data_IF_445752090514
#
_entry.id   IF_445752090514
#
_cell.length_a   1.000
_cell.length_b   1.000
_cell.length_c   1.000
_cell.angle_alpha   90.00
_cell.angle_beta   90.00
_cell.angle_gamma   90.00
#
_symmetry.space_group_name_H-M   'P 1'
#
loop_
_entity.id
_entity.type
_entity.pdbx_description
1 polymer ?
#
# COMPACT_ATOMS: atom_id res chain seq x y z
N UNK A 1 -38.10 -11.70 35.07
CA UNK A 1 -37.52 -10.47 34.71
C UNK A 1 -36.28 -10.11 34.84
N UNK A 2 -36.01 -10.66 36.21
CA UNK A 2 -34.58 -10.01 36.63
C UNK A 2 -33.31 -10.64 36.51
N UNK A 3 -33.52 -12.28 35.86
CA UNK A 3 -32.13 -12.47 35.76
C UNK A 3 -31.78 -12.40 34.54
N UNK A 4 -32.68 -11.97 33.36
CA UNK A 4 -31.84 -11.92 32.31
C UNK A 4 -30.57 -10.43 32.46
N UNK A 5 -30.75 -9.42 33.51
CA UNK A 5 -30.12 -8.32 33.41
C UNK A 5 -29.08 -8.80 34.34
N UNK A 6 -29.12 -9.70 34.84
CA UNK A 6 -28.07 -9.71 35.80
C UNK A 6 -26.81 -10.90 34.89
N UNK A 7 -27.87 -12.29 33.37
CA UNK A 7 -26.72 -12.28 32.63
C UNK A 7 -26.20 -11.14 31.58
N UNK A 8 -26.78 -10.40 31.50
CA UNK A 8 -26.33 -9.32 30.69
C UNK A 8 -25.30 -8.49 30.93
N UNK A 9 -25.13 -7.90 32.49
CA UNK A 9 -24.37 -7.87 33.27
C UNK A 9 -23.11 -8.19 33.22
N UNK A 10 -22.90 -9.53 33.95
CA UNK A 10 -21.76 -10.39 33.55
C UNK A 10 -21.07 -10.35 32.53
N UNK A 11 -21.82 -10.66 31.01
CA UNK A 11 -21.56 -10.44 29.90
C UNK A 11 -20.92 -8.78 29.81
N UNK A 12 -21.14 -7.60 30.01
CA UNK A 12 -20.68 -6.91 29.59
C UNK A 12 -19.17 -6.15 30.09
N UNK A 13 -19.37 -7.01 32.05
CA UNK A 13 -18.08 -7.59 32.65
C UNK A 13 -17.11 -8.00 31.96
N UNK A 14 -17.37 -9.16 31.18
CA UNK A 14 -16.27 -10.20 30.48
C UNK A 14 -15.88 -9.33 29.35
N UNK A 15 -16.96 -8.52 28.72
CA UNK A 15 -15.84 -7.86 27.31
C UNK A 15 -15.66 -6.49 27.93
N UNK A 16 -15.53 -6.11 29.05
CA UNK A 16 -14.53 -4.79 29.25
C UNK A 16 -13.29 -5.70 29.88
N UNK A 17 -13.37 -6.63 30.98
CA UNK A 17 -12.23 -7.40 30.72
C UNK A 17 -11.11 -7.51 29.52
N UNK A 18 -11.94 -8.18 28.62
CA UNK A 18 -11.25 -8.68 27.36
C UNK A 18 -10.66 -7.25 26.79
N UNK A 19 -11.46 -6.45 26.55
CA UNK A 19 -10.91 -5.18 25.99
C UNK A 19 -9.85 -4.26 26.93
N UNK A 20 -9.42 -4.95 28.31
CA UNK A 20 -8.66 -4.35 29.02
C UNK A 20 -7.40 -4.94 28.39
N UNK A 21 -7.44 -6.32 28.91
CA UNK A 21 -6.57 -7.24 28.18
C UNK A 21 -6.18 -6.81 26.93
N UNK A 22 -6.81 -6.76 25.90
CA UNK A 22 -6.44 -6.22 24.24
C UNK A 22 -5.45 -4.86 23.96
N UNK A 23 -5.98 -3.89 25.26
CA UNK A 23 -5.20 -2.92 25.24
C UNK A 23 -4.43 -3.11 26.05
N UNK A 24 -3.84 -3.78 26.88
CA UNK A 24 -2.64 -4.02 27.58
C UNK A 24 -1.61 -5.08 26.74
N UNK A 25 -2.28 -5.84 25.83
CA UNK A 25 -1.61 -6.39 24.70
C UNK A 25 -1.24 -5.61 23.44
N UNK A 26 -1.47 -3.98 23.30
CA UNK A 26 -1.61 -3.46 22.23
C UNK A 26 0.05 -2.82 23.14
N UNK A 27 -0.44 -2.21 23.85
CA UNK A 27 0.57 -1.51 24.58
C UNK A 27 2.13 -2.22 24.66
N UNK A 28 2.39 -3.42 24.94
CA UNK A 28 3.53 -4.16 24.67
C UNK A 28 3.45 -4.36 23.51
N UNK A 29 2.77 -4.41 22.70
CA UNK A 29 3.18 -4.36 20.96
C UNK A 29 3.97 -3.15 20.91
N UNK A 30 3.16 -1.89 21.39
CA UNK A 30 3.90 -0.53 20.55
C UNK A 30 5.78 -0.15 21.40
N UNK A 31 5.39 -0.78 22.90
CA UNK A 31 6.95 -0.78 23.12
C UNK A 31 7.37 -1.55 22.58
N UNK A 32 7.57 -2.62 22.08
CA UNK A 32 8.21 -3.51 21.18
C UNK A 32 8.73 -2.92 19.86
N UNK A 33 8.00 -2.49 19.34
CA UNK A 33 8.09 -1.55 17.96
C UNK A 33 9.15 -0.16 18.42
N UNK A 34 8.70 0.15 19.32
CA UNK A 34 9.60 1.39 19.94
C UNK A 34 11.01 1.28 20.00
N UNK A 35 11.29 0.27 20.53
CA UNK A 35 12.55 -0.85 21.24
C UNK A 35 13.06 -1.14 19.41
N UNK A 36 12.66 -1.75 18.97
CA UNK A 36 12.88 -2.34 17.62
C UNK A 36 13.52 -1.07 16.55
N UNK A 37 12.65 0.38 16.73
CA UNK A 37 12.94 1.34 16.34
C UNK A 37 14.35 2.08 16.64
N UNK A 38 14.63 2.30 17.63
CA UNK A 38 15.79 2.24 18.87
C UNK A 38 16.90 1.81 17.84
N UNK A 39 17.14 0.63 18.09
CA UNK A 39 17.61 -0.26 17.67
C UNK A 39 18.28 -0.49 16.44
N UNK A 40 16.75 -0.21 15.63
CA UNK A 40 17.52 -0.20 14.11
C UNK A 40 18.23 1.06 13.96
N UNK A 41 17.47 2.39 14.55
CA UNK A 41 18.28 3.62 14.26
C UNK A 41 19.75 3.58 14.89
N UNK A 42 20.00 2.84 15.93
CA UNK A 42 21.51 2.86 16.47
C UNK A 42 22.52 2.20 15.65
N UNK A 43 21.93 0.55 14.86
CA UNK A 43 22.67 0.11 14.02
C UNK A 43 22.94 0.89 12.33
N UNK A 44 22.04 1.71 12.36
CA UNK A 44 22.51 2.30 10.83
C UNK A 44 23.42 3.41 11.34
N UNK A 45 23.57 4.07 12.28
CA UNK A 45 24.50 5.27 12.91
C UNK A 45 26.06 4.37 12.84
N UNK A 46 25.65 3.36 13.51
CA UNK A 46 27.05 2.42 13.76
C UNK A 46 27.29 2.19 12.00
N UNK A 47 26.81 1.40 11.45
CA UNK A 47 27.05 0.96 10.03
C UNK A 47 27.71 2.47 9.49
N UNK A 48 26.62 4.09 9.38
CA UNK A 48 27.38 4.89 8.74
C UNK A 48 28.83 5.18 9.09
N UNK A 49 28.98 5.10 10.68
CA UNK A 49 30.18 5.79 11.21
C UNK A 49 31.26 4.49 10.80
N UNK A 50 31.26 3.26 10.70
CA UNK A 50 32.22 2.63 10.09
C UNK A 50 32.60 2.33 8.53
N UNK A 51 31.49 3.15 7.89
CA UNK A 51 31.47 3.13 6.11
C UNK A 51 32.22 4.75 6.75
N UNK A 52 31.93 6.15 7.08
CA UNK A 52 32.56 7.14 7.20
C UNK A 52 34.21 6.80 7.70
N UNK A 53 34.47 5.98 8.52
CA UNK A 53 35.81 5.21 8.93
C UNK A 53 36.58 4.82 7.94
N UNK A 54 36.07 4.53 7.07
CA UNK A 54 36.62 3.82 5.90
C UNK A 54 37.03 4.30 4.97
N UNK A 55 36.26 5.69 4.98
CA UNK A 55 36.46 6.78 3.80
C UNK A 55 37.36 7.90 4.13
N UNK A 56 38.94 7.77 4.20
CA UNK A 56 39.57 8.88 4.06
C UNK A 56 39.08 9.82 3.17
N UNK A 57 38.87 10.52 4.08
CA UNK A 57 38.15 12.23 4.01
C UNK A 57 39.06 12.86 4.09
N UNK A 58 40.11 13.16 3.92
CA UNK A 58 41.20 14.07 4.36
C UNK A 58 42.28 14.18 2.74
N UNK A 59 41.93 12.90 2.82
CA UNK A 59 42.67 12.18 1.13
C UNK A 59 41.87 12.78 0.37
N UNK A 60 40.86 13.18 -0.03
CA UNK A 60 39.52 13.30 -1.31
C UNK A 60 39.50 14.71 -1.41
N UNK A 61 39.82 14.84 -3.29
CA UNK A 61 39.88 16.66 -3.16
C UNK A 61 38.31 16.57 -3.50
N UNK A 62 37.87 18.30 -3.00
CA UNK A 62 36.62 18.49 -2.38
C UNK A 62 35.54 18.22 -3.90
N UNK A 63 35.95 18.37 -4.94
CA UNK A 63 35.19 17.65 -5.84
C UNK A 63 34.52 16.96 -5.85
N UNK A 64 35.24 15.58 -5.44
CA UNK A 64 34.95 14.22 -5.41
C UNK A 64 33.93 14.05 -3.68
N UNK A 65 34.07 15.04 -2.96
CA UNK A 65 33.35 14.84 -2.12
C UNK A 65 31.71 15.63 -1.96
N UNK A 66 31.72 16.28 -3.22
CA UNK A 66 30.83 17.11 -3.54
C UNK A 66 30.01 16.78 -4.47
N UNK A 67 30.62 15.68 -5.41
CA UNK A 67 30.18 14.49 -6.34
C UNK A 67 29.68 13.50 -5.27
N UNK A 68 29.97 12.78 -4.25
CA UNK A 68 29.27 11.79 -3.66
C UNK A 68 28.57 11.96 -2.52
N UNK A 69 28.27 12.98 -2.13
CA UNK A 69 27.34 13.87 -1.58
C UNK A 69 25.96 14.15 -2.41
N UNK A 70 26.37 14.87 -3.91
CA UNK A 70 25.43 14.97 -4.33
C UNK A 70 24.74 13.18 -4.94
N UNK A 71 25.42 12.63 -5.89
CA UNK A 71 25.24 11.41 -5.57
C UNK A 71 24.68 10.28 -4.20
N UNK A 72 24.69 10.83 -3.04
CA UNK A 72 23.93 10.22 -2.08
C UNK A 72 22.35 11.19 -1.67
N UNK A 73 22.35 12.38 -2.25
CA UNK A 73 21.22 13.00 -2.52
C UNK A 73 20.02 12.55 -2.91
N UNK A 74 20.62 11.70 -4.03
CA UNK A 74 19.98 11.25 -5.53
C UNK A 74 19.90 9.62 -5.39
N UNK A 75 20.72 9.11 -4.41
CA UNK A 75 20.35 7.80 -4.53
C UNK A 75 19.37 7.17 -2.96
N UNK A 76 19.22 8.31 -2.08
CA UNK A 76 17.86 7.98 -0.92
C UNK A 76 16.71 7.99 -2.05
N UNK A 77 15.99 6.98 -1.75
CA UNK A 77 14.51 7.18 -2.54
C UNK A 77 13.86 7.64 -1.09
N UNK A 78 13.42 9.24 -1.65
CA UNK A 78 12.44 10.20 -0.57
C UNK A 78 11.44 9.25 0.11
N UNK A 79 11.70 8.50 1.45
CA UNK A 79 10.71 7.95 1.77
C UNK A 79 9.78 8.74 2.71
N UNK A 80 9.11 9.34 1.64
CA UNK A 80 7.88 9.85 1.87
C UNK A 80 6.92 9.51 2.95
N UNK A 81 7.24 10.20 4.45
CA UNK A 81 6.60 10.21 5.85
C UNK A 81 6.77 8.82 6.52
N UNK A 82 7.65 9.61 7.57
CA UNK A 82 7.43 9.25 9.07
C UNK A 82 8.69 10.38 10.08
N UNK A 83 8.07 11.24 9.50
CA UNK A 83 8.53 12.11 10.87
C UNK A 83 7.36 12.52 12.19
N UNK A 84 7.45 12.03 13.23
CA UNK A 84 6.28 11.49 14.44
C UNK A 84 5.98 13.34 14.73
N UNK A 85 4.65 12.92 14.97
CA UNK A 85 3.78 13.84 16.01
C UNK A 85 3.34 15.04 15.46
N UNK A 86 2.34 15.10 16.20
CA UNK A 86 1.11 16.65 16.35
C UNK A 86 1.69 17.91 15.64
N UNK A 87 0.59 17.97 14.13
CA UNK A 87 -0.79 18.35 14.18
C UNK A 87 -1.68 17.91 12.94
N UNK A 88 -3.23 17.56 13.45
CA UNK A 88 -3.66 17.51 12.49
C UNK A 88 -3.96 19.35 12.12
N UNK A 89 -3.60 18.74 10.54
CA UNK A 89 -3.97 19.24 9.37
C UNK A 89 -3.62 19.36 7.87
N UNK A 90 -4.27 18.08 7.05
CA UNK A 90 -4.57 18.15 5.88
C UNK A 90 -3.54 18.68 4.67
N UNK A 91 -2.37 18.13 4.98
CA UNK A 91 -1.63 19.09 3.99
C UNK A 91 -1.05 17.54 2.41
N UNK A 92 -1.67 17.91 1.90
CA UNK A 92 -1.65 17.86 0.41
C UNK A 92 -1.55 16.00 -0.30
N UNK A 93 -2.32 15.48 0.44
CA UNK A 93 -3.24 14.09 -0.45
C UNK A 93 -4.18 14.91 -1.47
N UNK A 94 -3.16 14.95 -2.65
CA UNK A 94 -3.77 14.97 -3.56
C UNK A 94 -4.97 14.00 -3.98
N UNK A 95 -5.90 14.45 -4.21
CA UNK A 95 -7.12 13.70 -4.30
C UNK A 95 -7.41 13.91 -5.83
N UNK A 96 -7.18 12.50 -6.32
CA UNK A 96 -7.74 12.29 -7.75
C UNK A 96 -8.74 11.24 -7.68
N UNK A 97 -9.56 12.14 -8.70
CA UNK A 97 -10.88 12.05 -8.65
C UNK A 97 -10.34 10.43 -9.61
N UNK A 98 -11.45 9.71 -9.31
CA UNK A 98 -11.42 8.31 -10.18
C UNK A 98 -12.67 7.71 -10.38
N UNK A 99 -12.75 6.80 -11.36
CA UNK A 99 -13.72 6.07 -11.89
C UNK A 99 -13.14 4.38 -12.16
N UNK A 100 -14.02 3.61 -11.35
CA UNK A 100 -13.53 1.93 -11.56
C UNK A 100 -15.26 1.54 -12.14
N UNK A 101 -14.99 0.76 -13.56
CA UNK A 101 -15.90 0.16 -14.40
C UNK A 101 -16.29 -1.30 -14.28
N UNK A 102 -17.14 -1.31 -12.65
CA UNK A 102 -17.07 -2.90 -12.80
C UNK A 102 -17.97 -2.56 -11.51
N UNK A 103 -19.08 -3.35 -12.43
CA UNK A 103 -20.63 -4.01 -11.65
C UNK A 103 -20.39 -3.85 -9.70
N UNK A 104 -21.75 -3.51 -9.60
CA UNK A 104 -22.37 -3.31 -8.13
C UNK A 104 -22.15 -4.62 -7.59
N UNK A 105 -21.90 -5.86 -7.85
CA UNK A 105 -21.90 -7.41 -7.42
C UNK A 105 -20.98 -7.74 -7.69
N UNK A 106 -19.30 -7.11 -7.41
CA UNK A 106 -18.33 -6.76 -6.67
C UNK A 106 -18.28 -8.19 -5.12
N UNK A 107 -17.52 -8.76 -5.07
CA UNK A 107 -17.37 -9.76 -4.13
C UNK A 107 -17.16 -8.57 -2.67
N UNK A 108 -17.59 -9.12 -1.58
CA UNK A 108 -17.73 -8.83 -0.14
C UNK A 108 -16.36 -8.24 0.30
N UNK A 109 -15.06 -8.31 0.03
CA UNK A 109 -14.08 -8.06 0.42
C UNK A 109 -13.67 -6.87 -0.38
N UNK A 110 -14.09 -6.85 -2.18
CA UNK A 110 -13.65 -6.13 -3.05
C UNK A 110 -14.34 -4.71 -2.84
N UNK A 111 -15.41 -5.00 -2.79
CA UNK A 111 -16.86 -3.69 -1.81
C UNK A 111 -16.14 -3.06 -0.96
N UNK A 112 -15.75 -3.49 0.31
CA UNK A 112 -15.16 -3.28 1.28
C UNK A 112 -13.80 -2.11 0.73
N UNK A 113 -13.42 -2.69 0.16
CA UNK A 113 -11.69 -1.81 -0.23
C UNK A 113 -12.33 -0.91 -1.48
N UNK A 114 -13.34 -0.42 -1.97
CA UNK A 114 -13.58 0.79 -2.61
C UNK A 114 -14.47 1.50 -1.68
N UNK A 115 -14.99 1.08 -0.66
CA UNK A 115 -15.58 1.89 0.10
C UNK A 115 -14.65 2.56 1.05
N UNK A 116 -13.69 1.65 1.41
CA UNK A 116 -12.58 1.45 2.42
C UNK A 116 -11.74 3.50 1.99
N UNK A 117 -11.41 3.04 0.41
CA UNK A 117 -10.58 4.22 -0.57
C UNK A 117 -11.97 5.11 -0.89
N UNK A 118 -13.04 5.69 -0.09
CA UNK A 118 -13.86 7.02 -0.49
C UNK A 118 -14.91 6.55 -1.38
N UNK A 119 -15.13 5.46 -2.27
CA UNK A 119 -15.52 5.23 -3.68
C UNK A 119 -16.55 4.44 -3.20
N UNK A 120 -17.91 5.25 -3.82
CA UNK A 120 -19.16 4.76 -3.71
C UNK A 120 -19.67 4.46 -5.54
N UNK A 121 -20.75 4.06 -5.10
CA UNK A 121 -21.56 3.08 -6.71
C UNK A 121 -22.30 4.27 -7.44
N UNK A 122 -22.20 4.41 -8.22
CA UNK A 122 -22.43 5.31 -9.65
C UNK A 122 -23.24 4.53 -10.09
N UNK A 123 -24.92 4.64 -10.03
CA UNK A 123 -25.86 3.82 -10.45
C UNK A 123 -26.26 4.15 -12.47
N UNK A 124 -25.98 5.40 -12.48
CA UNK A 124 -26.27 6.06 -13.73
C UNK A 124 -24.97 5.32 -14.72
N UNK A 125 -23.64 5.22 -14.33
CA UNK A 125 -22.58 4.78 -15.25
C UNK A 125 -22.25 3.59 -14.75
N UNK A 126 -23.10 2.81 -14.26
CA UNK A 126 -22.25 1.54 -14.03
C UNK A 126 -21.18 1.57 -13.12
N UNK A 127 -20.60 2.05 -11.89
CA UNK A 127 -19.25 1.83 -11.90
C UNK A 127 -19.03 2.85 -10.52
N UNK A 128 -17.98 2.22 -10.21
CA UNK A 128 -17.77 3.17 -8.74
C UNK A 128 -16.68 4.12 -9.14
N UNK A 129 -17.38 5.43 -8.38
CA UNK A 129 -16.89 7.12 -8.56
C UNK A 129 -16.69 7.58 -6.77
N UNK A 130 -15.72 8.83 -7.21
CA UNK A 130 -14.93 9.28 -6.00
C UNK A 130 -13.55 9.56 -5.96
N UNK A 131 -13.33 10.38 -4.78
CA UNK A 131 -11.92 10.92 -5.04
C UNK A 131 -10.87 10.06 -3.75
N UNK A 132 -10.02 9.46 -4.75
CA UNK A 132 -8.66 8.57 -3.87
C UNK A 132 -7.01 9.26 -3.78
N UNK A 133 -6.54 9.09 -2.51
CA UNK A 133 -5.32 9.68 -2.39
C UNK A 133 -4.61 8.79 -3.57
N UNK A 134 -3.19 8.95 -3.74
CA UNK A 134 -2.38 8.43 -4.50
C UNK A 134 -2.16 6.86 -4.00
N UNK A 135 -1.52 6.53 -2.69
CA UNK A 135 -1.37 5.36 -2.05
C UNK A 135 -2.51 4.60 -2.58
N UNK A 136 -3.79 5.10 -2.26
CA UNK A 136 -5.24 4.38 -2.55
C UNK A 136 -5.51 3.64 -3.75
N UNK A 137 -4.97 4.64 -4.65
CA UNK A 137 -5.28 4.40 -6.42
C UNK A 137 -4.03 2.72 -6.82
N UNK A 138 -2.98 3.26 -5.88
CA UNK A 138 -2.21 2.45 -6.83
C UNK A 138 -2.66 0.98 -6.00
N UNK A 139 -3.09 0.73 -4.64
CA UNK A 139 -3.66 -0.52 -4.15
C UNK A 139 -5.17 -0.79 -4.89
N UNK A 140 -5.91 -0.01 -5.85
CA UNK A 140 -6.93 -0.34 -6.02
C UNK A 140 -6.41 -0.98 -7.86
N UNK A 141 -5.73 0.01 -8.39
CA UNK A 141 -4.35 -0.61 -9.70
C UNK A 141 -3.93 -2.74 -9.41
N UNK A 142 -3.56 -2.34 -8.13
CA UNK A 142 -3.18 -4.04 -8.07
C UNK A 142 -4.92 -4.73 -8.19
N UNK A 143 -5.38 -4.60 -7.83
CA UNK A 143 -6.56 -5.29 -7.39
C UNK A 143 -7.69 -5.42 -8.44
N UNK A 144 -7.75 -4.38 -9.11
CA UNK A 144 -8.75 -4.25 -10.21
C UNK A 144 -7.97 -4.18 -11.61
N UNK A 145 -6.62 -3.80 -11.93
CA UNK A 145 -5.76 -4.06 -13.09
C UNK A 145 -6.57 -2.50 -14.00
N UNK A 146 -7.19 -2.68 -15.58
CA UNK A 146 -7.15 -2.00 -16.28
C UNK A 146 -8.57 -1.29 -16.34
N UNK A 147 -9.11 -1.58 -15.26
CA UNK A 147 -10.40 -1.24 -14.90
C UNK A 147 -10.65 -0.16 -14.11
N UNK A 148 -9.60 0.58 -13.95
CA UNK A 148 -9.19 2.00 -12.93
C UNK A 148 -9.31 3.07 -14.16
N UNK A 149 -10.19 3.68 -14.33
CA UNK A 149 -9.57 4.64 -15.37
C UNK A 149 -9.37 6.37 -14.34
N UNK A 150 -8.28 6.65 -15.02
CA UNK A 150 -8.19 8.03 -14.63
C UNK A 150 -9.33 8.97 -15.14
N UNK A 151 -9.88 9.84 -14.37
CA UNK A 151 -10.79 10.86 -15.57
C UNK A 151 -10.13 11.40 -16.00
N UNK A 152 -9.77 11.73 -17.14
CA UNK A 152 -9.50 12.87 -18.09
C UNK A 152 -10.21 14.60 -17.33
N UNK A 153 -9.44 15.19 -16.71
CA UNK A 153 -10.07 16.72 -16.25
C UNK A 153 -10.73 16.75 -17.01
N UNK A 154 -12.22 16.91 -17.11
CA UNK A 154 -13.03 17.51 -17.97
C UNK A 154 -13.01 18.90 -17.31
N UNK A 155 -12.63 19.63 -18.20
CA UNK A 155 -12.47 21.36 -17.42
C UNK A 155 -13.98 21.43 -17.45
N UNK A 156 -14.32 22.28 -16.16
CA UNK A 156 -15.88 23.05 -15.97
C UNK A 156 -16.18 23.88 -17.08
N UNK A 157 -16.78 23.46 -18.73
CA UNK A 157 -17.68 23.72 -19.26
C UNK A 157 -18.53 24.87 -18.51
N UNK A 158 -18.45 26.42 -18.65
CA UNK A 158 -19.11 27.45 -18.30
C UNK A 158 -20.69 26.72 -19.03
N UNK A 159 -21.51 27.22 -18.16
CA UNK A 159 -23.43 26.98 -18.62
C UNK A 159 -23.88 27.93 -19.92
N UNK A 160 -23.75 26.95 -21.08
CA UNK A 160 -24.06 27.51 -22.16
C UNK A 160 -25.61 27.01 -22.02
N UNK A 161 -27.04 28.15 -22.28
CA UNK A 161 -27.72 28.35 -22.54
C UNK A 161 -28.70 27.75 -23.81
N UNK A 162 -29.64 27.41 -23.56
CA UNK A 162 -30.74 26.97 -24.68
C UNK A 162 -30.70 25.85 -25.72
N UNK A 163 -31.37 24.77 -25.57
CA UNK A 163 -32.78 24.27 -26.45
C UNK A 163 -32.25 24.09 -28.09
N UNK A 164 -32.28 23.28 -28.21
CA UNK A 164 -33.13 22.81 -29.25
C UNK A 164 -33.54 21.46 -29.95
N UNK A 165 -34.57 21.45 -30.20
CA UNK A 165 -34.92 19.96 -30.54
C UNK A 165 -35.23 19.17 -31.79
N UNK A 166 -35.31 18.20 -32.03
CA UNK A 166 -35.81 17.47 -33.40
C UNK A 166 -34.48 17.35 -34.55
N UNK A 167 -33.86 16.01 -34.18
CA UNK A 167 -33.98 15.09 -35.41
C UNK A 167 -34.10 15.18 -36.63
N UNK A 168 -33.09 14.36 -37.70
CA UNK A 168 -33.63 13.63 -38.89
C UNK A 168 -31.91 13.03 -39.24
N UNK A 169 -31.99 11.51 -39.52
CA UNK A 169 -31.02 10.61 -40.41
C UNK A 169 -31.04 10.59 -41.40
N UNK A 170 -30.59 9.73 -42.45
CA UNK A 170 -28.73 9.32 -42.68
C UNK A 170 -28.88 9.52 -44.42
N UNK A 171 -27.49 9.37 -44.65
CA UNK A 171 -27.29 8.75 -45.94
C UNK A 171 -25.72 8.52 -45.79
N UNK A 172 -25.50 7.33 -47.01
CA UNK A 172 -24.33 6.61 -46.71
C UNK A 172 -23.62 7.36 -48.14
N UNK A 173 -22.50 6.93 -48.20
CA UNK A 173 -21.27 6.45 -49.39
C UNK A 173 -19.70 6.86 -49.42
N UNK A 174 -19.13 5.99 -49.20
CA UNK A 174 -17.93 5.61 -50.06
C UNK A 174 -17.44 6.41 -50.64
N UNK A 175 -15.78 5.80 -49.91
CA UNK A 175 -14.33 6.08 -50.78
C UNK A 175 -13.18 5.44 -49.70
N UNK A 176 -12.35 4.31 -49.86
CA UNK A 176 -11.34 4.26 -49.53
C UNK A 176 -10.43 4.29 -51.02
N UNK A 177 -8.75 3.94 -51.29
CA UNK A 177 -7.92 4.04 -49.99
C UNK A 177 -6.92 5.06 -50.48
N UNK A 178 -5.95 5.20 -49.23
CA UNK A 178 -4.55 6.12 -50.15
C UNK A 178 -3.60 5.81 -49.33
N UNK A 179 -2.53 4.57 -49.94
CA UNK A 179 -1.03 4.28 -49.63
C UNK A 179 -0.23 6.19 -49.18
N UNK A 180 1.17 5.78 -48.73
CA UNK A 180 1.83 5.62 -48.74
C UNK A 180 2.78 5.83 -47.71
N UNK A 181 3.77 4.80 -47.99
CA UNK A 181 4.57 4.71 -46.86
C UNK A 181 5.44 5.66 -46.03
N UNK A 182 6.35 5.17 -45.03
CA UNK A 182 7.45 5.87 -44.65
C UNK A 182 8.44 4.92 -43.57
N UNK A 183 8.79 3.86 -44.07
CA UNK A 183 10.23 3.59 -43.22
C UNK A 183 10.88 4.25 -42.43
N UNK A 184 11.13 4.76 -41.21
CA UNK A 184 12.27 4.48 -40.78
C UNK A 184 13.05 3.64 -40.14
N UNK A 185 13.83 2.94 -39.86
CA UNK A 185 14.76 2.13 -40.14
C UNK A 185 15.74 3.03 -38.82
N UNK A 186 16.11 3.06 -37.59
CA UNK A 186 17.21 3.09 -36.78
C UNK A 186 17.71 1.77 -35.66
N UNK A 187 18.13 1.19 -36.26
CA UNK A 187 19.04 0.05 -35.71
C UNK A 187 20.05 0.48 -34.20
N UNK A 188 20.07 0.36 -33.28
CA UNK A 188 20.94 0.03 -32.05
C UNK A 188 21.16 -1.32 -31.82
N UNK A 189 22.67 -1.57 -32.16
CA UNK A 189 23.59 -2.50 -31.84
C UNK A 189 23.33 -3.67 -30.69
N UNK A 190 23.53 -4.56 -31.40
CA UNK A 190 24.26 -5.71 -30.27
C UNK A 190 25.50 -5.09 -29.50
N UNK A 191 25.43 -5.49 -28.35
CA UNK A 191 26.59 -6.09 -27.29
C UNK A 191 26.47 -6.88 -26.67
N UNK A 192 27.26 -7.88 -26.93
CA UNK A 192 27.77 -9.33 -26.26
C UNK A 192 28.04 -8.92 -24.62
N UNK A 193 27.53 -9.79 -23.77
CA UNK A 193 28.50 -9.89 -22.65
C UNK A 193 27.37 -10.43 -21.83
N UNK A 194 27.42 -11.74 -20.97
CA UNK A 194 28.85 -12.54 -21.04
C UNK A 194 28.82 -12.31 -19.57
N UNK A 195 27.98 -12.97 -18.38
CA UNK A 195 28.82 -14.10 -16.80
C UNK A 195 27.65 -14.80 -16.04
N UNK A 196 27.93 -15.46 -16.71
CA UNK A 196 27.66 -16.98 -15.61
C UNK A 196 27.89 -17.03 -14.18
N UNK A 197 26.93 -16.44 -13.79
CA UNK A 197 26.56 -16.75 -11.75
C UNK A 197 26.15 -17.50 -11.19
N UNK A 198 26.57 -18.85 -10.94
CA UNK A 198 26.24 -20.25 -10.34
C UNK A 198 25.51 -19.50 -9.23
N UNK A 199 23.74 -19.75 -9.49
CA UNK A 199 23.10 -19.48 -7.91
C UNK A 199 23.31 -20.99 -7.21
N UNK A 200 24.21 -21.05 -6.41
CA UNK A 200 24.20 -22.47 -5.45
C UNK A 200 22.91 -22.13 -4.24
N UNK A 201 22.03 -22.78 -4.37
CA UNK A 201 20.63 -23.55 -3.22
C UNK A 201 21.49 -23.92 -1.93
N UNK A 202 20.95 -22.97 -1.04
CA UNK A 202 21.08 -22.62 0.36
C UNK A 202 19.87 -23.43 0.99
N UNK A 203 19.93 -24.88 0.82
CA UNK A 203 18.77 -25.36 2.01
C UNK A 203 19.91 -25.32 3.21
N UNK A 204 18.66 -23.90 3.87
CA UNK A 204 18.79 -23.75 5.43
C UNK A 204 17.63 -24.93 5.94
N UNK A 205 17.62 -25.87 6.16
CA UNK A 205 17.06 -26.64 7.27
C UNK A 205 16.88 -26.38 8.49
N UNK A 206 15.28 -25.77 8.59
CA UNK A 206 15.16 -25.44 9.73
C UNK A 206 14.55 -26.78 10.46
N UNK A 207 15.63 -27.11 12.01
CA UNK A 207 15.30 -27.80 12.33
C UNK A 207 14.34 -27.32 13.27
N UNK A 208 13.41 -27.90 13.48
CA UNK A 208 12.11 -27.74 14.36
C UNK A 208 12.32 -28.47 15.94
N UNK A 209 13.24 -27.73 16.69
CA UNK A 209 13.28 -27.87 18.42
C UNK A 209 11.88 -28.25 18.94
N UNK A 210 11.72 -28.83 19.06
CA UNK A 210 10.09 -29.36 19.87
C UNK A 210 9.51 -28.53 21.04
N UNK A 211 8.01 -28.50 20.59
CA UNK A 211 6.87 -28.03 21.36
C UNK A 211 6.94 -28.93 22.71
N UNK A 212 7.13 -27.99 23.76
CA UNK A 212 7.08 -28.82 25.14
C UNK A 212 5.58 -29.59 25.52
N UNK A 213 5.99 -31.03 26.14
CA UNK A 213 4.90 -31.37 26.24
C UNK A 213 4.02 -30.91 27.23
N UNK A 214 2.81 -31.23 27.53
CA UNK A 214 1.48 -30.76 27.97
C UNK A 214 1.96 -31.52 29.72
N UNK A 215 2.11 -31.01 30.52
CA UNK A 215 1.74 -31.64 31.66
C UNK A 215 0.27 -32.65 32.19
N UNK A 216 0.58 -33.56 32.26
CA UNK A 216 -0.83 -34.31 32.39
C UNK A 216 -0.91 -34.16 34.23
N UNK A 217 -2.67 -33.58 34.23
CA UNK A 217 -3.22 -33.42 35.67
C UNK A 217 -3.15 -34.30 36.62
N UNK A 218 -2.81 -34.28 37.91
CA UNK A 218 -2.53 -35.30 38.80
C UNK A 218 -3.96 -35.81 39.36
N UNK A 219 -4.38 -37.01 39.73
CA UNK A 219 -5.59 -37.48 40.10
C UNK A 219 -5.66 -36.74 41.34
N UNK A 220 -7.23 -36.87 41.71
CA UNK A 220 -7.43 -36.23 42.94
C UNK A 220 -7.81 -37.52 43.73
N UNK A 221 -7.59 -37.60 45.00
CA UNK A 221 -7.67 -38.95 45.99
C UNK A 221 -8.94 -38.94 46.29
N UNK A 222 -9.68 -39.80 46.38
CA UNK A 222 -10.80 -40.48 47.26
C UNK A 222 -11.13 -40.14 48.51
N UNK A 223 -11.87 -39.62 48.87
CA UNK A 223 -12.16 -39.36 50.46
C UNK A 223 -12.52 -40.79 51.22
N UNK A 224 -12.31 -40.52 52.51
CA UNK A 224 -12.54 -41.54 53.46
C UNK A 224 -13.75 -42.21 53.93
N UNK A 225 -14.13 -42.95 54.29
CA UNK A 225 -15.79 -43.60 54.51
C UNK A 225 -16.62 -42.87 55.09
#
# INVERSE_FOLDING_TARGET
>A
MATTHRARIKQLEHIDAELAALRDQRARMDARIAILESTRRADLLELASEILAGVDLLQMPVSAICAYLTALDGAVPRSDGADLATTKENAGDEKIATFIKISRNVGKRKRALLEQAGLHWHGRDGGWTGFVGSAALTQLRDVFGDKVEKPRLVAPEAPSSSAQESAAVPSCADEEPNKADSQLNVGIAECTGGDETTFAPLHRIMHFRGFPRRPQASEEPAGPP
#
